data_IF_945939989694
#
_entry.id   IF_945939989694
#
_cell.length_a   1.000
_cell.length_b   1.000
_cell.length_c   1.000
_cell.angle_alpha   90.00
_cell.angle_beta   90.00
_cell.angle_gamma   90.00
#
_symmetry.space_group_name_H-M   'P 1'
#
loop_
_entity.id
_entity.type
_entity.pdbx_description
1 polymer ?
#
# COMPACT_ATOMS: atom_id res chain seq x y z
N UNK A 1 -16.08 -10.76 22.49
CA UNK A 1 -15.95 -11.98 21.82
C UNK A 1 -14.55 -10.61 20.53
N UNK A 2 -13.89 -11.22 20.24
CA UNK A 2 -12.52 -10.41 19.73
C UNK A 2 -12.82 -10.96 18.28
N UNK A 3 -13.11 -10.52 17.26
CA UNK A 3 -12.45 -10.88 15.79
C UNK A 3 -11.59 -9.97 15.16
N UNK A 4 -10.19 -10.43 15.50
CA UNK A 4 -9.20 -9.74 14.66
C UNK A 4 -9.11 -9.87 13.44
N UNK A 5 -9.82 -8.88 12.73
CA UNK A 5 -9.68 -8.65 11.12
C UNK A 5 -8.42 -8.57 10.82
N UNK A 6 -8.14 -7.68 11.50
CA UNK A 6 -6.57 -6.96 11.00
C UNK A 6 -5.36 -7.45 11.71
N UNK A 7 -4.23 -7.35 11.18
CA UNK A 7 -3.16 -7.84 11.96
C UNK A 7 -1.87 -6.66 12.62
N UNK A 8 -2.35 -5.98 11.81
CA UNK A 8 -1.15 -4.42 12.02
C UNK A 8 -1.33 -3.86 10.85
N UNK A 9 -0.50 -2.20 10.66
CA UNK A 9 -0.39 -1.41 9.79
C UNK A 9 0.87 -2.18 9.05
N UNK A 10 0.23 -2.51 7.83
CA UNK A 10 1.37 -2.61 6.83
C UNK A 10 2.78 -2.27 6.30
N UNK A 11 1.74 -1.16 5.60
CA UNK A 11 2.70 0.22 5.30
C UNK A 11 2.09 1.38 4.93
N UNK A 12 2.95 2.67 4.95
CA UNK A 12 2.27 3.80 4.59
C UNK A 12 2.61 4.28 3.12
N UNK A 13 2.01 4.21 2.04
CA UNK A 13 2.03 4.68 0.71
C UNK A 13 2.02 6.26 0.45
N UNK A 14 3.16 6.53 0.06
CA UNK A 14 4.27 7.70 -0.29
C UNK A 14 3.91 7.55 -2.23
N UNK A 15 3.72 9.02 -2.86
CA UNK A 15 4.01 9.21 -3.63
C UNK A 15 4.56 10.22 -4.22
N UNK A 16 5.99 9.90 -5.16
CA UNK A 16 6.96 10.68 -5.76
C UNK A 16 6.95 10.71 -6.94
N UNK A 17 7.81 11.82 -7.19
CA UNK A 17 7.88 12.12 -8.46
C UNK A 17 9.59 10.97 -8.78
N UNK A 18 10.10 10.64 -8.05
CA UNK A 18 10.95 10.57 -8.58
C UNK A 18 11.60 9.22 -7.74
N UNK A 19 11.68 8.05 -8.07
CA UNK A 19 12.01 6.89 -6.97
C UNK A 19 12.92 6.79 -6.65
N UNK A 20 14.67 6.96 -7.55
CA UNK A 20 15.64 6.63 -7.32
C UNK A 20 16.24 7.88 -5.95
N UNK A 21 15.68 8.66 -6.17
CA UNK A 21 15.94 10.14 -5.06
C UNK A 21 14.81 9.69 -3.92
N UNK A 22 13.94 9.11 -3.36
CA UNK A 22 13.19 9.04 -2.54
C UNK A 22 13.87 7.83 -2.16
N UNK A 23 14.49 6.85 -2.66
CA UNK A 23 14.98 5.78 -2.35
C UNK A 23 16.54 6.27 -1.39
N UNK A 24 16.90 6.83 -2.40
CA UNK A 24 18.37 7.38 -1.95
C UNK A 24 17.97 8.37 -0.20
N UNK A 25 17.56 9.32 -0.43
CA UNK A 25 16.85 9.90 0.77
C UNK A 25 16.23 8.88 2.41
N UNK A 26 15.83 8.22 1.96
CA UNK A 26 15.55 7.00 3.24
C UNK A 26 16.67 6.12 3.12
N UNK A 27 17.69 5.78 2.35
CA UNK A 27 18.91 5.04 2.96
C UNK A 27 20.23 5.56 3.00
N UNK A 28 20.35 7.13 2.19
CA UNK A 28 21.44 7.51 2.54
C UNK A 28 21.29 8.80 3.82
N UNK A 29 20.27 8.91 3.69
CA UNK A 29 19.95 9.83 4.68
C UNK A 29 19.40 10.01 6.03
N UNK A 30 18.30 8.78 5.75
CA UNK A 30 17.82 8.42 7.27
C UNK A 30 18.12 7.05 7.27
N UNK A 31 18.97 6.25 6.83
CA UNK A 31 19.34 5.43 7.36
C UNK A 31 18.60 3.78 7.39
N UNK A 32 17.22 4.25 6.70
CA UNK A 32 16.59 2.51 6.39
C UNK A 32 16.89 1.96 5.24
N UNK A 33 16.53 0.98 5.27
CA UNK A 33 16.87 -0.21 4.23
C UNK A 33 16.08 -0.50 2.71
N UNK A 34 16.80 -0.52 1.26
CA UNK A 34 15.61 -0.86 0.29
C UNK A 34 15.60 -2.51 0.96
N UNK A 35 14.00 -2.65 0.97
CA UNK A 35 13.61 -4.33 0.84
C UNK A 35 13.26 -4.73 -0.47
N UNK A 36 12.76 -3.50 -1.28
CA UNK A 36 12.06 -5.03 -2.39
C UNK A 36 12.15 -3.45 -3.36
N UNK A 37 12.04 -4.05 -4.48
CA UNK A 37 11.62 -2.92 -5.91
C UNK A 37 11.14 -3.52 -6.79
N UNK A 38 10.42 -2.95 -7.39
CA UNK A 38 9.60 -4.00 -8.71
C UNK A 38 8.48 -2.86 -9.65
N UNK A 39 8.78 -2.52 -11.00
CA UNK A 39 7.88 -1.93 -11.67
C UNK A 39 6.23 -2.90 -11.95
N UNK A 40 5.19 -2.55 -11.99
CA UNK A 40 4.14 -3.09 -11.80
C UNK A 40 3.00 -2.09 -12.96
N UNK A 41 3.35 -2.72 -14.63
CA UNK A 41 3.19 -2.33 -15.77
C UNK A 41 1.15 -2.23 -15.67
N UNK A 42 1.11 -3.02 -15.10
CA UNK A 42 -0.56 -2.92 -15.86
C UNK A 42 -0.90 -1.52 -14.71
N UNK A 43 -0.62 -1.34 -13.62
CA UNK A 43 -0.95 -0.22 -12.53
C UNK A 43 -0.26 1.11 -12.56
N UNK A 44 0.96 0.82 -13.86
CA UNK A 44 1.98 1.93 -14.03
C UNK A 44 2.38 3.02 -13.24
N UNK A 45 2.91 1.85 -12.29
CA UNK A 45 4.08 2.60 -11.21
C UNK A 45 5.13 1.64 -10.68
N UNK A 46 6.22 2.34 -10.45
CA UNK A 46 7.41 2.18 -10.00
C UNK A 46 7.53 1.65 -8.61
N UNK A 47 7.60 0.57 -7.98
CA UNK A 47 7.46 0.68 -6.28
C UNK A 47 8.50 0.23 -5.42
N UNK A 48 8.94 0.37 -4.13
CA UNK A 48 10.33 0.18 -3.69
C UNK A 48 9.79 0.20 -2.18
N UNK A 49 9.90 -0.59 -1.37
CA UNK A 49 9.54 -0.93 0.04
C UNK A 49 10.67 -0.94 0.59
N UNK A 50 10.83 0.21 1.67
CA UNK A 50 11.96 0.54 2.65
C UNK A 50 11.23 0.03 3.82
N UNK A 51 12.20 -0.23 4.81
CA UNK A 51 12.31 -0.63 6.28
C UNK A 51 13.11 -0.41 6.71
N UNK A 52 13.21 -0.45 8.58
CA UNK A 52 14.04 0.07 9.63
C UNK A 52 14.81 -1.42 9.42
N UNK A 53 16.12 -1.08 10.08
CA UNK A 53 16.97 -2.43 10.49
C UNK A 53 16.27 -3.54 11.04
N UNK A 54 15.57 -3.16 11.96
CA UNK A 54 14.84 -4.47 12.46
C UNK A 54 13.43 -4.61 11.63
N UNK A 55 13.48 -5.67 11.16
CA UNK A 55 12.41 -5.97 10.10
C UNK A 55 11.03 -6.86 11.10
N UNK A 56 11.10 -7.11 11.86
CA UNK A 56 9.97 -8.14 12.63
C UNK A 56 8.93 -7.76 11.48
N UNK A 57 7.70 -8.98 11.56
CA UNK A 57 7.01 -8.99 11.24
C UNK A 57 5.82 -8.34 10.91
N UNK A 58 5.74 -7.70 12.31
CA UNK A 58 4.70 -6.68 12.89
C UNK A 58 5.58 -5.24 12.12
N UNK A 59 6.72 -4.58 12.13
CA UNK A 59 7.31 -3.87 11.87
C UNK A 59 6.53 -3.01 10.71
N UNK A 60 5.99 -1.70 10.72
CA UNK A 60 5.44 -1.01 9.27
C UNK A 60 6.31 -0.55 8.32
N UNK A 61 6.21 -0.56 6.98
CA UNK A 61 7.07 -0.24 5.97
C UNK A 61 6.28 1.17 5.52
N UNK A 62 7.57 1.66 4.38
CA UNK A 62 6.89 2.68 3.62
C UNK A 62 7.02 1.76 2.19
N UNK A 63 6.39 2.60 1.59
CA UNK A 63 6.10 1.82 0.19
C UNK A 63 6.03 3.36 -0.53
N UNK A 64 6.83 3.54 -1.24
CA UNK A 64 7.47 4.61 -2.27
C UNK A 64 6.75 4.25 -3.67
N UNK A 65 6.17 4.95 -4.34
CA UNK A 65 5.11 5.13 -5.97
C UNK A 65 5.55 6.04 -6.54
N UNK A 66 6.33 5.56 -7.70
CA UNK A 66 6.83 6.64 -8.27
C UNK A 66 5.99 6.18 -9.86
N UNK A 67 5.73 7.65 -10.75
CA UNK A 67 4.81 7.27 -11.82
C UNK A 67 5.34 6.56 -13.32
N UNK A 68 5.46 5.30 -13.76
CA UNK A 68 5.71 5.26 -14.89
C UNK A 68 5.39 5.67 -15.75
N UNK A 69 3.89 6.88 -15.85
CA UNK A 69 3.57 7.24 -17.38
C UNK A 69 2.10 8.20 -16.48
N UNK A 70 2.40 8.80 -17.25
CA UNK A 70 0.92 10.37 -17.16
C UNK A 70 -0.14 9.61 -16.80
N UNK A 71 -0.52 8.18 -17.13
CA UNK A 71 -1.86 7.92 -16.87
C UNK A 71 -2.29 6.66 -15.61
N UNK A 72 -1.44 6.99 -15.01
CA UNK A 72 -1.59 5.95 -13.98
C UNK A 72 -2.26 6.95 -13.22
N UNK A 73 -2.82 6.26 -11.89
CA UNK A 73 -3.05 6.84 -10.64
C UNK A 73 -2.05 7.49 -9.76
N UNK A 74 -1.12 6.88 -9.79
CA UNK A 74 0.07 7.95 -8.69
C UNK A 74 0.08 9.01 -9.53
N UNK A 75 0.03 9.38 -10.98
CA UNK A 75 0.89 10.57 -11.75
C UNK A 75 -0.93 11.73 -11.57
N UNK A 76 -1.65 11.08 -11.56
CA UNK A 76 -3.17 11.61 -11.16
C UNK A 76 -2.95 12.12 -9.97
N UNK A 77 -2.45 11.30 -8.50
CA UNK A 77 -2.27 11.70 -7.53
C UNK A 77 -1.47 13.43 -7.28
N UNK A 78 -0.11 12.82 -7.61
CA UNK A 78 0.42 13.64 -7.59
C UNK A 78 0.39 15.66 -8.74
N UNK A 79 -0.84 15.04 -9.63
CA UNK A 79 -0.63 16.11 -10.62
C UNK A 79 -1.72 16.94 -10.02
N UNK A 80 -2.65 16.32 -8.90
CA UNK A 80 -3.62 16.70 -8.45
C UNK A 80 -3.32 17.54 -6.85
N UNK A 81 -2.83 16.64 -6.19
CA UNK A 81 -2.82 16.96 -4.14
C UNK A 81 -0.93 17.49 -4.40
N UNK A 82 0.11 17.28 -5.20
CA UNK A 82 1.39 17.48 -5.01
C UNK A 82 1.74 15.74 -4.10
N UNK A 83 3.45 15.76 -4.54
CA UNK A 83 4.27 14.46 -3.56
C UNK A 83 3.29 14.00 -2.24
N UNK A 84 3.05 13.13 -1.90
CA UNK A 84 2.62 13.42 -0.20
C UNK A 84 2.50 11.52 -0.08
N UNK A 85 1.68 11.59 1.31
CA UNK A 85 1.12 10.38 1.51
C UNK A 85 0.04 9.77 0.90
N UNK A 86 -0.48 8.82 -0.14
CA UNK A 86 -1.02 8.69 -0.84
C UNK A 86 -2.21 7.30 -0.36
N UNK A 87 -1.32 6.41 0.72
CA UNK A 87 -2.42 5.39 1.09
C UNK A 87 -2.03 4.87 2.83
N UNK A 88 -2.44 4.10 3.01
CA UNK A 88 -2.06 3.61 4.51
C UNK A 88 -3.04 2.15 4.25
N UNK A 89 -2.00 0.84 4.47
CA UNK A 89 -2.23 -0.06 4.43
C UNK A 89 -2.43 -0.80 5.29
N UNK A 90 -3.57 -1.83 5.62
CA UNK A 90 -3.67 -2.74 6.90
C UNK A 90 -3.55 -3.85 6.45
N UNK A 91 -2.55 -4.73 7.24
CA UNK A 91 -2.30 -6.01 6.88
C UNK A 91 -3.60 -7.10 7.52
N UNK A 92 -4.22 -7.99 6.53
CA UNK A 92 -5.13 -8.87 7.43
C UNK A 92 -4.56 -10.39 7.08
N UNK A 93 -5.35 -11.33 7.70
CA UNK A 93 -4.76 -12.52 7.50
C UNK A 93 -4.94 -13.53 6.29
N UNK A 94 -6.75 -13.03 6.29
CA UNK A 94 -7.52 -13.68 5.24
C UNK A 94 -8.22 -12.30 4.56
N UNK A 95 -7.92 -11.96 3.56
CA UNK A 95 -8.50 -10.47 2.82
C UNK A 95 -9.87 -10.89 2.31
N UNK A 96 -10.59 -12.48 1.82
CA UNK A 96 -11.54 -12.58 1.48
C UNK A 96 -12.95 -12.71 2.65
N UNK A 97 -12.75 -12.73 4.23
CA UNK A 97 -13.19 -13.07 4.85
C UNK A 97 -13.36 -11.48 5.60
N UNK A 98 -12.34 -10.65 5.63
CA UNK A 98 -12.37 -9.43 5.73
C UNK A 98 -13.04 -8.38 5.48
N UNK A 99 -12.79 -9.04 3.98
CA UNK A 99 -14.16 -8.35 2.63
C UNK A 99 -15.46 -8.59 2.83
N UNK A 100 -15.55 -9.70 3.45
CA UNK A 100 -17.30 -10.11 3.47
C UNK A 100 -17.41 -9.46 4.72
N UNK A 101 -16.97 -9.34 5.78
CA UNK A 101 -17.66 -8.71 7.42
C UNK A 101 -17.24 -6.92 6.53
N UNK A 102 -16.31 -6.03 6.12
CA UNK A 102 -16.41 -4.90 5.73
C UNK A 102 -17.34 -4.66 5.17
N UNK A 103 -17.97 -5.80 4.29
CA UNK A 103 -19.43 -5.04 3.19
C UNK A 103 -20.28 -5.28 3.94
N UNK A 104 -20.92 -6.29 4.72
CA UNK A 104 -21.80 -6.63 5.80
C UNK A 104 -21.89 -5.54 6.67
N UNK A 105 -20.85 -4.69 7.00
CA UNK A 105 -20.77 -3.41 7.36
C UNK A 105 -21.00 -1.91 6.90
N UNK A 106 -21.43 -2.65 5.37
CA UNK A 106 -21.63 -1.22 4.67
C UNK A 106 -20.57 -0.46 4.40
N UNK A 107 -19.29 -1.06 3.93
CA UNK A 107 -18.36 -0.24 4.16
C UNK A 107 -17.75 -1.03 2.12
N UNK A 108 -17.74 -0.35 1.46
CA UNK A 108 -17.67 -0.56 -0.40
C UNK A 108 -16.00 -0.61 -0.14
N UNK A 109 -15.93 -1.72 -1.22
CA UNK A 109 -14.66 -1.87 -1.87
C UNK A 109 -14.68 -1.78 -3.31
N UNK A 110 -13.20 -0.95 -3.61
CA UNK A 110 -12.97 -0.77 -4.68
C UNK A 110 -12.99 -2.01 -6.01
N UNK A 111 -12.50 -3.12 -5.51
CA UNK A 111 -12.40 -4.24 -6.44
C UNK A 111 -13.57 -5.47 -6.24
N UNK A 112 -14.38 -5.79 -6.70
CA UNK A 112 -15.21 -6.87 -6.68
C UNK A 112 -15.02 -8.11 -5.71
N UNK A 113 -13.22 -8.40 -6.57
CA UNK A 113 -12.13 -8.97 -5.94
C UNK A 113 -10.96 -8.87 -5.81
N UNK A 114 -10.11 -9.41 -4.52
CA UNK A 114 -9.07 -9.27 -4.31
C UNK A 114 -7.93 -9.41 -5.76
N UNK A 115 -6.77 -8.02 -5.78
CA UNK A 115 -6.22 -7.93 -6.90
C UNK A 115 -4.76 -8.15 -6.52
N UNK A 116 -3.74 -8.72 -7.41
CA UNK A 116 -2.49 -8.68 -7.16
C UNK A 116 -2.09 -7.27 -6.54
N UNK A 117 -1.22 -7.32 -5.53
CA UNK A 117 -0.20 -6.40 -5.17
C UNK A 117 0.71 -6.83 -5.02
N UNK A 118 1.94 -5.83 -4.28
CA UNK A 118 3.48 -5.72 -3.95
C UNK A 118 3.97 -7.22 -3.82
N UNK A 119 5.21 -7.53 -4.07
CA UNK A 119 5.69 -8.75 -3.82
C UNK A 119 4.39 -10.20 -3.64
N UNK A 120 3.40 -10.13 -4.58
CA UNK A 120 2.93 -11.16 -4.08
C UNK A 120 1.61 -11.06 -3.62
N UNK A 121 1.50 -10.16 -2.66
CA UNK A 121 0.13 -9.96 -2.42
C UNK A 121 -0.83 -9.84 -2.64
N UNK A 122 -2.44 -10.00 -1.90
CA UNK A 122 -3.07 -10.32 -2.25
C UNK A 122 -3.95 -8.60 -1.64
N UNK A 123 -4.52 -7.71 -2.77
CA UNK A 123 -5.11 -6.69 -2.44
C UNK A 123 -6.41 -6.17 -2.37
N UNK A 124 -7.17 -5.40 -1.78
CA UNK A 124 -8.24 -4.56 -2.24
C UNK A 124 -8.10 -2.95 -1.38
N UNK A 125 -8.94 -2.19 -1.91
CA UNK A 125 -9.17 -1.00 -1.14
C UNK A 125 -10.52 -0.87 -1.21
N UNK A 126 -10.58 -0.18 0.61
CA UNK A 126 -12.06 0.37 0.82
C UNK A 126 -12.15 1.99 0.29
N UNK A 127 -13.57 2.30 -0.10
CA UNK A 127 -13.77 3.30 -0.78
C UNK A 127 -13.86 4.21 0.13
N UNK A 128 -13.00 5.60 -0.17
CA UNK A 128 -12.60 6.66 0.79
C UNK A 128 -13.85 7.53 1.52
N UNK A 129 -14.52 7.26 0.93
CA UNK A 129 -16.15 8.16 1.01
C UNK A 129 -16.51 7.16 2.77
N UNK A 130 -16.28 6.02 2.84
CA UNK A 130 -16.62 5.27 3.48
C UNK A 130 -15.75 5.16 5.09
N UNK A 131 -14.21 5.63 4.31
CA UNK A 131 -13.06 5.74 5.55
C UNK A 131 -12.32 6.83 6.10
N UNK A 132 -13.03 7.93 5.89
CA UNK A 132 -13.20 9.31 6.50
C UNK A 132 -12.31 10.27 5.56
N UNK A 133 -12.14 9.96 4.03
CA UNK A 133 -11.58 10.24 3.39
C UNK A 133 -10.12 9.65 2.83
N UNK A 134 -9.53 8.70 3.86
CA UNK A 134 -8.45 8.13 3.54
C UNK A 134 -8.44 6.82 2.66
N UNK A 135 -7.60 6.76 1.58
CA UNK A 135 -7.67 5.72 0.97
C UNK A 135 -6.74 4.27 1.83
N UNK A 136 -7.96 3.16 2.22
CA UNK A 136 -7.29 2.43 3.21
C UNK A 136 -6.83 1.32 2.14
N UNK A 137 -5.40 0.27 2.23
CA UNK A 137 -5.38 -0.63 1.38
C UNK A 137 -5.68 -1.56 2.41
N UNK A 138 -6.26 -2.89 2.18
CA UNK A 138 -5.92 -4.49 2.65
C UNK A 138 -4.84 -5.09 2.12
N UNK A 139 -3.98 -5.72 2.83
CA UNK A 139 -2.86 -6.45 2.61
C UNK A 139 -2.96 -7.59 3.05
N UNK A 140 -3.11 -8.74 2.16
CA UNK A 140 -2.63 -9.92 2.50
C UNK A 140 -1.39 -10.67 2.02
N UNK A 141 -0.78 -10.68 2.77
CA UNK A 141 0.67 -11.22 2.13
C UNK A 141 0.78 -12.72 1.58
N UNK A 142 1.95 -13.23 1.30
CA UNK A 142 1.42 -14.33 -0.08
C UNK A 142 1.82 -15.31 1.81
N UNK A 143 1.46 -16.26 1.01
CA UNK A 143 1.76 -17.46 2.02
C UNK A 143 2.89 -18.33 1.88
N UNK A 144 3.29 -18.72 2.68
CA UNK A 144 4.76 -19.63 2.52
C UNK A 144 6.14 -18.64 2.64
#
# INVERSE_FOLDING_TARGET
MSTDLFVCIDHVGLAVPDLDEAIRFHTEVMGWRLLHREENQEQGVAEAMIGTGDQGPENAQIQLLAPLNENSTIAKFIGRSGPGMQQLAYRVADLDAVSATLRERGVRLLYPEAKRGTAGSRINFCHPKDTGGVLLELVEPPKG
#
